data_IF_468249947857
#
_entry.id   IF_468249947857
#
_cell.length_a   1.000
_cell.length_b   1.000
_cell.length_c   1.000
_cell.angle_alpha   90.00
_cell.angle_beta   90.00
_cell.angle_gamma   90.00
#
_symmetry.space_group_name_H-M   'P 1'
#
loop_
_entity.id
_entity.type
_entity.pdbx_description
1 polymer ?
#
# COMPACT_ATOMS: atom_id res chain seq x y z
N UNK A 1 9.70 -12.16 -8.75
CA UNK A 1 8.89 -12.89 -7.63
C UNK A 1 8.62 -11.82 -6.30
N UNK A 2 7.36 -11.48 -5.91
CA UNK A 2 7.25 -10.35 -4.97
C UNK A 2 7.83 -10.93 -3.68
N UNK A 3 8.49 -9.86 -3.22
CA UNK A 3 9.23 -10.09 -2.46
C UNK A 3 8.91 -9.23 -0.95
N UNK A 4 9.15 -9.62 -0.06
CA UNK A 4 9.40 -8.52 1.62
C UNK A 4 10.62 -8.38 2.30
N UNK A 5 11.52 -8.88 0.99
CA UNK A 5 13.24 -8.54 1.09
C UNK A 5 13.50 -6.93 1.99
N UNK A 6 12.67 -5.87 1.08
CA UNK A 6 13.22 -4.56 1.24
C UNK A 6 13.34 -3.69 2.97
N UNK A 7 11.75 -4.75 3.44
CA UNK A 7 11.45 -4.47 4.85
C UNK A 7 10.91 -5.65 5.36
N UNK A 8 12.18 -6.44 6.29
CA UNK A 8 12.10 -7.99 6.63
C UNK A 8 10.74 -8.07 7.79
N UNK A 9 10.99 -7.31 8.59
CA UNK A 9 9.90 -7.35 9.90
C UNK A 9 8.66 -6.76 9.39
N UNK A 10 7.83 -7.25 10.35
CA UNK A 10 6.50 -6.27 10.35
C UNK A 10 5.76 -6.18 11.77
N UNK A 11 4.86 -5.41 11.89
CA UNK A 11 4.02 -5.69 13.00
C UNK A 11 2.56 -5.71 12.57
N UNK A 12 1.18 -6.12 13.12
CA UNK A 12 0.00 -6.25 12.87
C UNK A 12 -0.66 -5.68 13.89
N UNK A 13 -1.18 -4.45 14.03
CA UNK A 13 -1.49 -3.78 15.06
C UNK A 13 -3.10 -3.73 15.08
N UNK A 14 -4.53 -4.12 15.74
CA UNK A 14 -5.88 -4.17 15.48
C UNK A 14 -6.24 -3.27 16.34
N UNK A 15 -6.80 -2.66 15.71
CA UNK A 15 -7.97 -1.67 16.11
C UNK A 15 -9.52 -1.87 16.58
N UNK A 16 -9.94 -2.24 17.58
CA UNK A 16 -11.53 -2.71 17.88
C UNK A 16 -12.34 -1.67 17.07
N UNK A 17 -13.46 -2.72 16.49
CA UNK A 17 -14.71 -1.53 16.08
C UNK A 17 -15.00 -0.47 15.33
N UNK A 18 -13.50 -0.14 14.79
CA UNK A 18 -13.36 0.89 13.80
C UNK A 18 -13.56 1.48 12.93
N UNK A 19 -14.21 0.49 11.98
CA UNK A 19 -15.03 0.20 10.56
C UNK A 19 -16.46 -0.11 11.07
N UNK A 20 -17.40 0.02 10.18
CA UNK A 20 -18.79 -0.52 10.10
C UNK A 20 -18.37 -2.14 9.82
N UNK A 21 -19.73 -2.79 9.84
CA UNK A 21 -19.73 -4.44 9.50
C UNK A 21 -20.34 -3.86 8.04
N UNK A 22 -21.52 -3.30 8.23
CA UNK A 22 -21.73 -3.10 7.11
C UNK A 22 -22.92 -1.77 6.85
N UNK A 23 -22.72 -1.58 5.40
CA UNK A 23 -23.89 -0.81 5.32
C UNK A 23 -25.28 -0.76 4.86
N UNK A 24 -26.00 -0.05 5.37
CA UNK A 24 -27.89 -0.08 5.16
C UNK A 24 -27.75 0.60 3.99
N UNK A 25 -28.11 -0.13 2.85
CA UNK A 25 -28.61 0.13 1.40
C UNK A 25 -29.95 0.35 1.76
N UNK A 26 -30.41 0.64 0.65
CA UNK A 26 -32.16 0.56 0.60
C UNK A 26 -33.05 -0.57 0.98
N UNK A 27 -32.54 -1.70 -0.11
CA UNK A 27 -32.66 -3.01 -0.23
C UNK A 27 -31.65 -3.76 0.37
N UNK A 28 -30.64 -4.13 0.61
CA UNK A 28 -29.74 -4.69 1.45
C UNK A 28 -28.81 -4.07 2.27
N UNK A 29 -27.92 -4.94 3.11
CA UNK A 29 -26.66 -4.64 3.80
C UNK A 29 -25.33 -5.17 2.72
N UNK A 30 -24.57 -4.15 2.44
CA UNK A 30 -23.71 -4.24 2.01
C UNK A 30 -21.99 -4.85 3.20
N UNK A 31 -21.89 -5.99 2.85
CA UNK A 31 -20.91 -6.05 3.98
C UNK A 31 -19.37 -5.61 3.66
N UNK A 32 -18.26 -5.39 4.59
CA UNK A 32 -17.58 -4.28 4.35
C UNK A 32 -16.19 -5.31 4.79
N UNK A 33 -16.55 -6.74 5.62
CA UNK A 33 -15.46 -7.10 6.25
C UNK A 33 -14.74 -7.92 5.34
N UNK A 34 -13.55 -8.34 5.68
CA UNK A 34 -12.38 -9.16 4.99
C UNK A 34 -12.24 -8.53 3.00
N UNK A 35 -11.56 -7.38 3.70
CA UNK A 35 -11.52 -6.48 2.49
C UNK A 35 -10.68 -5.25 3.09
N UNK A 36 -9.61 -4.75 1.74
CA UNK A 36 -9.06 -3.86 2.01
C UNK A 36 -9.29 -2.17 1.99
N UNK A 37 -9.15 -1.82 2.87
CA UNK A 37 -9.58 -0.07 2.87
C UNK A 37 -7.56 0.26 2.37
N UNK A 38 -7.81 1.77 2.04
CA UNK A 38 -6.53 2.20 1.31
C UNK A 38 -6.36 3.46 2.14
N UNK A 39 -5.39 3.47 3.16
CA UNK A 39 -4.53 4.68 4.17
C UNK A 39 -4.29 5.26 2.80
N UNK A 40 -4.53 6.96 3.58
CA UNK A 40 -3.79 7.83 2.23
C UNK A 40 -3.82 9.18 3.08
N UNK A 41 -2.78 10.12 2.94
CA UNK A 41 -2.17 12.18 3.91
C UNK A 41 -2.81 12.78 2.60
N UNK A 42 -3.65 13.69 3.16
CA UNK A 42 -3.86 14.44 2.64
C UNK A 42 -4.12 15.65 2.93
N UNK A 43 -3.20 17.00 2.82
CA UNK A 43 -3.36 18.11 3.38
C UNK A 43 -2.82 18.10 4.93
N UNK A 44 -2.03 17.25 5.13
CA UNK A 44 -1.46 16.79 6.53
C UNK A 44 -2.39 15.88 7.22
N UNK A 45 -3.92 15.72 6.81
CA UNK A 45 -4.66 14.73 7.32
C UNK A 45 -4.50 13.28 7.36
N UNK A 46 -5.26 12.18 7.64
CA UNK A 46 -5.41 10.78 7.10
C UNK A 46 -6.58 10.52 6.61
N UNK A 47 -7.16 9.87 5.54
CA UNK A 47 -8.03 9.22 5.24
C UNK A 47 -7.99 8.12 5.02
N UNK A 48 -9.00 7.28 5.10
CA UNK A 48 -8.78 5.75 4.75
C UNK A 48 -10.30 5.64 3.84
N UNK A 49 -9.54 5.21 2.52
CA UNK A 49 -10.70 5.00 1.71
C UNK A 49 -10.86 3.50 1.16
N UNK A 50 -11.99 3.23 0.71
CA UNK A 50 -13.05 2.08 0.29
C UNK A 50 -13.55 2.20 -1.03
N UNK A 51 -12.75 1.61 -2.47
CA UNK A 51 -13.87 1.69 -3.02
C UNK A 51 -14.71 0.04 -2.88
N UNK A 52 -16.31 0.40 -3.32
CA UNK A 52 -17.46 -0.26 -2.97
C UNK A 52 -17.31 -1.31 -4.58
N UNK A 53 -16.95 -1.29 -5.02
CA UNK A 53 -16.58 -2.05 -5.96
C UNK A 53 -17.97 -2.37 -6.92
N UNK A 54 -19.25 -1.07 -6.45
CA UNK A 54 -20.36 -0.59 -7.56
C UNK A 54 -20.44 0.71 -7.02
N UNK A 55 -21.31 1.38 -8.28
CA UNK A 55 -22.28 2.45 -8.03
C UNK A 55 -23.30 2.47 -7.44
N UNK A 56 -23.44 3.26 -5.97
CA UNK A 56 -24.45 3.85 -4.98
C UNK A 56 -25.67 4.41 -6.10
N UNK A 57 -26.44 3.93 -6.00
CA UNK A 57 -28.04 4.62 -6.33
C UNK A 57 -27.80 6.06 -5.74
N UNK A 58 -29.04 7.21 -6.14
CA UNK A 58 -28.91 8.51 -5.20
C UNK A 58 -29.67 8.05 -4.02
N UNK A 59 -30.71 7.00 -4.18
CA UNK A 59 -31.35 6.80 -3.03
C UNK A 59 -30.34 6.32 -1.82
N UNK A 60 -28.96 5.18 -2.08
CA UNK A 60 -27.91 4.58 -1.26
C UNK A 60 -27.57 5.84 -0.78
N UNK A 61 -27.01 6.81 -1.54
CA UNK A 61 -26.53 7.79 -1.03
C UNK A 61 -27.25 8.54 0.16
N UNK A 62 -28.74 8.82 0.00
CA UNK A 62 -29.41 9.25 0.63
C UNK A 62 -29.70 8.66 2.27
N UNK A 63 -29.54 7.47 1.69
CA UNK A 63 -29.73 6.29 3.09
C UNK A 63 -28.58 6.04 4.46
N UNK A 64 -27.38 6.47 3.25
CA UNK A 64 -26.42 6.15 4.35
C UNK A 64 -25.95 7.67 4.84
N UNK A 65 -25.99 9.03 4.35
CA UNK A 65 -26.38 10.44 4.53
C UNK A 65 -27.14 9.87 5.65
N UNK A 66 -28.28 9.72 5.82
CA UNK A 66 -29.02 9.48 7.05
C UNK A 66 -29.08 8.68 8.03
N UNK A 67 -28.38 7.69 8.21
CA UNK A 67 -27.81 6.75 9.24
C UNK A 67 -26.82 7.63 10.20
N UNK A 68 -27.05 7.72 11.48
CA UNK A 68 -26.74 8.31 12.37
C UNK A 68 -25.26 7.59 12.87
N UNK A 69 -24.80 6.09 12.10
CA UNK A 69 -23.86 5.59 12.85
C UNK A 69 -22.32 5.92 11.56
N UNK A 70 -23.14 6.52 10.36
CA UNK A 70 -22.29 7.11 9.00
C UNK A 70 -21.30 8.05 9.54
N UNK A 71 -22.55 8.88 9.97
CA UNK A 71 -22.26 10.45 10.38
C UNK A 71 -20.94 10.21 11.46
N UNK A 72 -21.51 9.03 12.43
CA UNK A 72 -20.48 9.51 13.96
C UNK A 72 -19.18 8.73 13.65
N UNK A 73 -19.12 7.98 12.86
CA UNK A 73 -17.75 7.23 12.74
C UNK A 73 -17.61 7.85 11.53
N UNK A 74 -17.66 9.96 11.30
CA UNK A 74 -17.06 10.41 10.15
C UNK A 74 -16.90 10.18 8.58
N UNK A 75 -17.99 9.32 8.45
CA UNK A 75 -17.84 8.72 6.84
C UNK A 75 -18.60 9.95 5.91
N UNK A 76 -18.14 9.92 4.36
CA UNK A 76 -18.30 10.60 3.67
C UNK A 76 -18.43 9.82 2.37
N UNK A 77 -19.55 9.79 1.49
CA UNK A 77 -19.45 9.83 -0.07
C UNK A 77 -18.96 10.61 -1.23
N UNK A 78 -17.32 10.57 -0.86
CA UNK A 78 -16.71 11.25 -2.27
C UNK A 78 -17.07 10.79 -3.64
N UNK A 79 -16.98 9.75 -3.85
CA UNK A 79 -17.82 9.58 -5.39
C UNK A 79 -18.85 8.20 -5.87
N UNK A 80 -19.54 8.37 -6.52
CA UNK A 80 -20.29 6.47 -6.63
C UNK A 80 -20.17 5.35 -5.93
N UNK A 81 -18.94 5.51 -6.01
CA UNK A 81 -17.74 3.89 -5.80
C UNK A 81 -17.42 4.27 -4.39
N UNK A 82 -16.96 5.39 -4.20
CA UNK A 82 -15.83 5.55 -2.52
C UNK A 82 -16.21 5.67 -1.55
N UNK A 83 -16.12 5.61 -0.42
CA UNK A 83 -16.25 5.86 0.82
C UNK A 83 -14.54 6.79 1.14
N UNK A 84 -14.80 7.27 1.93
CA UNK A 84 -13.83 8.40 2.81
C UNK A 84 -14.46 8.12 4.60
N UNK A 85 -13.35 7.39 5.31
CA UNK A 85 -13.33 7.68 6.95
C UNK A 85 -12.78 8.64 6.97
N UNK A 86 -12.56 9.90 7.54
CA UNK A 86 -11.23 10.87 8.43
C UNK A 86 -10.82 9.71 9.47
N UNK A 87 -9.33 9.49 9.33
CA UNK A 87 -8.69 8.92 10.73
C UNK A 87 -8.85 10.06 12.25
N UNK A 88 -9.20 9.72 13.36
CA UNK A 88 -9.22 10.27 14.29
C UNK A 88 -7.94 10.71 14.69
N UNK A 89 -7.98 12.07 15.48
CA UNK A 89 -6.92 12.95 15.90
C UNK A 89 -5.66 12.20 16.73
N UNK A 90 -6.18 11.16 17.45
CA UNK A 90 -5.17 10.18 18.21
C UNK A 90 -4.51 8.92 17.46
N UNK A 91 -5.34 8.60 16.36
CA UNK A 91 -4.55 7.88 15.83
C UNK A 91 -3.43 8.17 15.05
N UNK A 92 -3.47 9.53 14.35
CA UNK A 92 -3.12 10.49 13.82
C UNK A 92 -1.52 10.41 13.99
N UNK A 93 -0.76 10.90 15.47
CA UNK A 93 0.01 11.41 15.66
C UNK A 93 1.02 9.91 15.83
N UNK A 94 0.54 9.08 15.63
CA UNK A 94 1.02 7.69 16.22
C UNK A 94 1.71 6.80 14.39
N UNK A 95 0.40 7.02 13.61
CA UNK A 95 1.10 6.99 12.10
C UNK A 95 1.92 7.70 11.20
N UNK A 96 1.83 9.02 12.13
CA UNK A 96 2.68 9.42 12.03
C UNK A 96 4.50 9.31 12.27
N UNK A 97 4.36 9.36 13.36
CA UNK A 97 5.51 8.72 14.20
C UNK A 97 5.86 7.29 14.05
N UNK A 98 5.56 6.67 13.65
CA UNK A 98 5.44 4.86 12.61
C UNK A 98 6.08 5.29 11.02
N UNK A 99 5.48 6.02 10.64
CA UNK A 99 6.06 6.92 9.15
C UNK A 99 7.55 7.56 9.17
N UNK A 100 7.69 8.25 10.23
CA UNK A 100 9.17 9.18 10.37
C UNK A 100 9.96 8.01 11.03
N UNK A 101 9.70 7.06 11.70
CA UNK A 101 11.44 6.02 11.97
C UNK A 101 11.75 5.68 10.49
N UNK A 102 13.22 4.98 10.59
CA UNK A 102 14.01 5.32 10.16
C UNK A 102 13.63 3.86 9.26
N UNK A 103 13.96 3.48 7.60
CA UNK A 103 13.77 2.16 7.22
C UNK A 103 12.34 1.58 7.62
N UNK A 104 11.31 2.61 7.67
CA UNK A 104 9.78 2.06 7.87
C UNK A 104 8.80 2.32 7.63
N UNK A 105 7.55 1.71 7.62
CA UNK A 105 6.06 2.40 6.71
C UNK A 105 5.39 1.63 7.11
N UNK A 106 4.06 2.55 7.41
CA UNK A 106 3.11 2.15 7.43
C UNK A 106 1.91 1.46 5.95
N UNK A 107 2.07 0.53 6.01
CA UNK A 107 1.42 -0.12 4.45
C UNK A 107 -0.10 0.24 4.04
N UNK A 108 -0.20 1.02 3.11
CA UNK A 108 -1.39 2.20 2.30
C UNK A 108 -2.69 0.87 2.80
N UNK A 109 -2.29 -0.28 2.64
CA UNK A 109 -3.34 -1.42 2.98
C UNK A 109 -3.66 -1.96 4.41
N UNK A 110 -4.83 -1.07 4.68
CA UNK A 110 -5.32 -1.68 6.23
C UNK A 110 -6.36 -2.73 5.79
N UNK A 111 -6.69 -4.15 6.25
CA UNK A 111 -7.40 -5.10 6.44
C UNK A 111 -8.88 -4.68 7.34
N UNK A 112 -9.94 -5.25 6.91
CA UNK A 112 -10.89 -5.03 7.43
C UNK A 112 -11.62 -6.43 7.84
N UNK A 113 -11.54 -6.82 9.21
CA UNK A 113 -12.69 -7.94 9.54
C UNK A 113 -13.30 -7.95 11.10
N UNK A 114 -14.41 -8.26 10.76
CA UNK A 114 -15.08 -8.11 11.90
C UNK A 114 -15.91 -6.47 12.90
N UNK A 115 -15.30 -5.60 11.87
CA UNK A 115 -15.43 -3.87 12.43
C UNK A 115 -13.87 -3.81 12.74
N UNK A 116 -13.00 -4.52 12.77
CA UNK A 116 -11.64 -4.11 13.45
C UNK A 116 -11.00 -3.56 11.97
N UNK A 117 -9.91 -3.07 12.45
CA UNK A 117 -8.79 -2.43 11.30
C UNK A 117 -7.75 -3.15 12.07
N UNK A 118 -7.06 -3.69 11.07
CA UNK A 118 -5.69 -4.03 11.30
C UNK A 118 -4.79 -3.37 10.72
N UNK A 119 -3.88 -2.41 10.91
CA UNK A 119 -2.67 -1.71 10.14
C UNK A 119 -1.22 -2.65 10.27
N UNK A 120 -0.60 -2.92 9.25
CA UNK A 120 0.22 -3.51 8.78
C UNK A 120 1.79 -2.62 9.02
N UNK A 121 2.17 -2.72 9.63
CA UNK A 121 3.84 -1.58 9.66
C UNK A 121 4.87 -2.55 9.52
N UNK A 122 5.89 -2.16 8.47
CA UNK A 122 6.37 -2.64 7.72
C UNK A 122 7.82 -2.11 8.19
N UNK A 123 8.97 -2.96 8.64
CA UNK A 123 10.14 -2.19 9.21
C UNK A 123 11.85 -3.02 9.00
N UNK A 124 12.96 -2.48 8.86
CA UNK A 124 14.01 -3.80 9.03
C UNK A 124 14.37 -3.80 10.38
N UNK A 125 14.56 -5.16 10.79
CA UNK A 125 15.14 -5.84 11.94
C UNK A 125 15.50 -4.81 13.16
N UNK A 126 17.05 -3.90 12.64
CA UNK A 126 17.29 -2.78 13.57
C UNK A 126 16.26 -1.71 14.15
N UNK A 127 15.23 -1.38 13.50
CA UNK A 127 14.33 -0.33 14.22
C UNK A 127 13.55 -0.97 15.22
N UNK A 128 13.51 -2.45 14.74
CA UNK A 128 12.22 -3.17 16.28
C UNK A 128 11.99 -2.95 17.57
N UNK A 129 13.04 -1.85 18.25
CA UNK A 129 13.35 -1.35 19.76
C UNK A 129 11.81 -0.33 19.83
N UNK A 130 12.39 0.31 18.29
CA UNK A 130 11.34 1.83 18.55
C UNK A 130 10.32 1.27 17.85
N UNK A 131 9.79 0.87 17.00
CA UNK A 131 8.64 0.16 17.00
C UNK A 131 7.85 -0.86 17.82
N UNK A 132 8.48 -1.27 18.54
CA UNK A 132 7.90 -2.03 19.45
C UNK A 132 7.54 -1.14 20.43
N UNK A 133 8.36 -0.02 20.78
CA UNK A 133 7.90 0.83 21.54
C UNK A 133 6.97 2.03 21.42
N UNK A 134 7.04 2.36 20.48
CA UNK A 134 5.94 3.18 19.70
C UNK A 134 4.71 2.58 19.31
N UNK A 135 4.23 1.31 19.57
CA UNK A 135 2.89 0.46 19.74
C UNK A 135 2.67 0.08 21.14
N UNK A 136 3.58 -0.17 22.09
CA UNK A 136 3.47 -0.49 23.38
C UNK A 136 2.83 1.05 23.76
N UNK A 137 3.40 1.90 23.70
CA UNK A 137 2.95 3.41 23.57
C UNK A 137 1.55 3.56 23.21
N UNK A 138 1.20 3.12 22.22
CA UNK A 138 0.02 3.27 21.45
C UNK A 138 -1.02 2.66 22.03
N UNK A 139 -1.11 1.06 22.70
CA UNK A 139 -1.65 0.14 23.23
C UNK A 139 -2.34 1.31 24.28
N UNK A 140 -1.11 2.02 24.74
CA UNK A 140 -1.43 2.22 26.43
C UNK A 140 -2.29 3.63 26.73
N UNK A 141 -1.77 4.73 25.62
CA UNK A 141 -2.48 5.71 25.33
C UNK A 141 -4.15 5.82 24.83
N UNK A 142 -4.08 4.69 23.96
CA UNK A 142 -5.52 4.87 22.58
C UNK A 142 -6.90 4.47 23.62
N UNK A 143 -8.03 5.33 23.45
CA UNK A 143 -9.55 5.21 23.70
C UNK A 143 -9.94 3.70 23.39
N UNK A 144 -9.80 3.61 22.04
CA UNK A 144 -10.07 2.38 21.85
C UNK A 144 -9.19 0.91 22.39
N UNK A 145 -10.09 -0.12 21.95
CA UNK A 145 -9.62 -1.38 22.13
C UNK A 145 -7.87 -1.54 21.33
N UNK A 146 -6.97 -1.14 21.92
CA UNK A 146 -5.76 -1.67 20.38
C UNK A 146 -4.79 -3.08 20.79
N UNK A 147 -4.47 -3.89 20.25
CA UNK A 147 -3.98 -5.11 20.53
C UNK A 147 -2.27 -5.35 19.15
N UNK A 148 -1.34 -5.49 19.72
CA UNK A 148 -0.54 -6.27 19.05
C UNK A 148 -0.72 -7.61 18.69
N UNK A 149 -1.18 -8.22 17.10
CA UNK A 149 -1.28 -9.39 16.96
C UNK A 149 0.12 -9.87 16.47
N UNK A 150 0.48 -8.90 15.65
CA UNK A 150 1.80 -10.20 15.45
C UNK A 150 3.02 -8.92 15.60
N UNK A 151 4.22 -9.53 15.91
CA UNK A 151 5.47 -9.15 15.43
C UNK A 151 6.59 -9.96 15.21
N UNK A 152 7.57 -9.64 14.46
CA UNK A 152 8.13 -10.51 13.61
C UNK A 152 9.08 -10.53 12.13
N UNK A 153 9.31 -11.70 11.77
CA UNK A 153 9.47 -11.50 10.36
C UNK A 153 8.39 -11.40 9.20
N UNK A 154 8.50 -10.85 8.28
CA UNK A 154 7.27 -11.15 6.90
C UNK A 154 7.82 -12.28 6.49
N UNK A 155 6.46 -13.09 6.20
CA UNK A 155 6.46 -14.40 5.14
C UNK A 155 7.59 -13.97 4.19
N UNK A 156 7.89 -15.32 3.61
CA UNK A 156 9.37 -15.06 2.57
C UNK A 156 8.80 -14.71 1.09
N UNK A 157 6.97 -15.33 1.06
CA UNK A 157 6.51 -15.64 0.07
C UNK A 157 5.75 -14.61 -0.28
N UNK A 158 4.88 -14.20 1.12
CA UNK A 158 3.20 -13.49 1.07
C UNK A 158 3.58 -11.79 2.03
N UNK A 159 3.22 -10.61 2.00
CA UNK A 159 3.03 -9.87 3.15
C UNK A 159 2.49 -10.56 4.25
N UNK A 160 2.59 -10.89 5.60
CA UNK A 160 2.15 -11.11 6.50
C UNK A 160 0.86 -10.85 6.65
N UNK A 161 0.25 -9.61 6.53
CA UNK A 161 -1.42 -8.87 5.90
C UNK A 161 -2.09 -10.07 5.42
N UNK A 162 -1.68 -10.22 3.81
CA UNK A 162 -2.19 -10.86 3.32
C UNK A 162 -2.44 -12.82 4.07
N UNK A 163 -1.64 -13.45 4.74
CA UNK A 163 -1.70 -14.27 5.69
C UNK A 163 -2.72 -14.19 6.67
N UNK A 164 -2.89 -13.07 7.38
CA UNK A 164 -4.12 -12.61 8.11
C UNK A 164 -5.87 -12.63 6.96
N UNK A 165 -5.48 -11.90 6.04
CA UNK A 165 -6.44 -11.94 5.08
C UNK A 165 -7.18 -13.53 4.95
N UNK A 166 -5.92 -14.10 4.30
CA UNK A 166 -6.75 -15.69 4.27
C UNK A 166 -7.45 -16.33 5.48
N UNK A 167 -6.54 -16.02 6.58
CA UNK A 167 -7.09 -17.01 8.01
C UNK A 167 -8.22 -16.49 8.54
N UNK A 168 -8.58 -14.86 7.53
CA UNK A 168 -9.89 -14.50 7.99
C UNK A 168 -10.97 -15.08 6.82
N UNK A 169 -10.55 -15.76 6.00
CA UNK A 169 -11.79 -16.69 5.26
C UNK A 169 -11.44 -16.04 3.56
N UNK A 170 -10.35 -14.73 3.87
CA UNK A 170 -10.54 -14.22 2.08
C UNK A 170 -9.97 -15.58 1.30
N UNK A 171 -10.03 -14.71 -0.11
CA UNK A 171 -9.76 -15.59 -1.43
C UNK A 171 -8.72 -14.76 -2.37
N UNK A 172 -7.07 -15.46 -1.97
CA UNK A 172 -6.10 -14.84 -3.17
C UNK A 172 -6.45 -14.69 -4.06
N UNK A 173 -7.54 -15.61 -5.14
CA UNK A 173 -7.93 -15.10 -6.51
C UNK A 173 -8.86 -14.12 -6.56
N UNK A 174 -9.42 -13.24 -5.29
CA UNK A 174 -9.98 -11.62 -5.72
C UNK A 174 -8.77 -11.07 -5.68
N UNK A 175 -7.30 -11.04 -6.05
CA UNK A 175 -6.16 -9.96 -6.01
C UNK A 175 -5.80 -10.46 -7.20
N UNK A 176 -5.30 -9.82 -8.11
CA UNK A 176 -4.68 -9.94 -9.23
C UNK A 176 -2.77 -9.19 -8.94
N UNK A 177 -1.61 -9.78 -9.38
CA UNK A 177 -0.76 -9.37 -9.34
C UNK A 177 -0.31 -9.26 -10.69
N UNK A 178 0.10 -7.89 -10.97
CA UNK A 178 0.49 -6.76 -12.50
C UNK A 178 1.86 -6.47 -12.14
N UNK A 179 2.52 -7.08 -13.30
CA UNK A 179 3.93 -6.86 -13.43
C UNK A 179 3.97 -5.95 -14.48
N UNK A 180 4.64 -5.23 -14.46
CA UNK A 180 5.21 -3.82 -15.69
C UNK A 180 6.37 -3.57 -15.31
N UNK A 181 7.38 -2.88 -16.88
CA UNK A 181 8.07 -2.79 -17.28
C UNK A 181 8.33 -1.58 -17.60
N UNK A 182 9.00 -1.04 -17.38
CA UNK A 182 9.78 0.34 -18.02
C UNK A 182 11.09 0.33 -18.53
N UNK A 183 11.33 0.10 -19.90
CA UNK A 183 12.46 0.20 -20.40
C UNK A 183 13.08 1.61 -20.86
N UNK A 184 14.23 1.86 -19.67
CA UNK A 184 15.13 2.89 -19.55
C UNK A 184 15.87 2.76 -20.86
N UNK A 185 16.02 3.99 -21.12
CA UNK A 185 17.24 4.66 -22.19
C UNK A 185 18.21 4.90 -21.03
N UNK A 186 19.61 5.58 -21.65
CA UNK A 186 20.50 5.59 -20.48
C UNK A 186 20.49 7.71 -19.75
N UNK A 187 19.83 7.68 -21.03
CA UNK A 187 18.97 9.58 -20.75
C UNK A 187 18.19 9.50 -19.40
N UNK A 188 16.95 8.74 -19.67
CA UNK A 188 16.41 8.25 -17.94
C UNK A 188 16.95 7.64 -17.07
N UNK A 189 17.68 6.93 -17.46
CA UNK A 189 18.36 6.36 -16.04
C UNK A 189 19.41 7.68 -15.49
N UNK A 190 19.95 8.39 -15.74
CA UNK A 190 20.36 9.33 -15.55
C UNK A 190 19.52 10.60 -15.07
N UNK A 191 18.69 11.01 -15.42
CA UNK A 191 18.06 12.18 -14.74
C UNK A 191 16.54 11.70 -14.02
N UNK A 192 15.85 10.75 -14.76
CA UNK A 192 14.67 10.33 -13.87
C UNK A 192 14.64 10.40 -12.19
N UNK A 193 14.19 10.72 -11.62
CA UNK A 193 13.95 10.90 -9.63
C UNK A 193 15.58 11.20 -9.65
N UNK A 194 15.88 11.84 -10.37
CA UNK A 194 17.29 12.28 -9.36
C UNK A 194 18.25 11.64 -10.18
N UNK A 195 18.33 10.27 -10.63
CA UNK A 195 18.94 9.48 -11.17
C UNK A 195 19.22 8.03 -10.43
N UNK A 196 18.08 7.86 -9.90
CA UNK A 196 17.87 6.88 -8.39
C UNK A 196 17.74 5.93 -9.10
N UNK A 197 17.62 5.30 -10.27
CA UNK A 197 17.38 4.41 -10.96
C UNK A 197 18.91 3.95 -11.58
N UNK A 198 20.00 4.40 -11.58
CA UNK A 198 21.32 3.88 -11.28
C UNK A 198 21.28 3.14 -10.44
N UNK A 199 21.06 3.12 -9.34
CA UNK A 199 21.45 2.19 -8.32
C UNK A 199 20.30 0.91 -8.18
N UNK A 200 21.32 -0.33 -8.62
CA UNK A 200 20.56 -1.67 -8.50
C UNK A 200 19.70 -2.02 -7.38
N UNK A 201 18.14 -2.88 -7.11
CA UNK A 201 18.26 -3.44 -6.22
C UNK A 201 16.78 -3.23 -6.37
N UNK A 202 15.78 -3.18 -5.03
CA UNK A 202 14.09 -3.55 -4.58
C UNK A 202 14.42 -2.05 -4.18
N UNK A 203 12.85 -1.16 -4.70
CA UNK A 203 12.33 -0.12 -3.63
C UNK A 203 10.68 0.06 -3.24
N UNK A 204 10.13 0.67 -2.55
CA UNK A 204 9.17 0.47 -2.03
C UNK A 204 8.96 2.24 -1.81
N UNK A 205 7.68 3.22 -1.96
CA UNK A 205 7.48 4.18 -1.34
C UNK A 205 6.90 3.91 0.00
N UNK A 206 7.82 5.00 1.21
CA UNK A 206 7.11 5.10 2.28
C UNK A 206 5.64 5.58 2.18
N UNK A 207 5.07 6.30 1.86
CA UNK A 207 3.95 6.16 1.68
C UNK A 207 2.92 6.97 0.09
N UNK A 208 2.00 6.55 -0.34
CA UNK A 208 1.27 7.55 -1.45
C UNK A 208 1.33 8.35 -1.01
N UNK A 209 1.86 10.01 -1.66
CA UNK A 209 1.56 10.95 -1.29
C UNK A 209 0.71 11.84 -2.48
N UNK A 210 -0.13 12.88 -2.28
CA UNK A 210 -0.39 14.03 -3.63
C UNK A 210 0.52 15.02 -2.83
N UNK A 211 1.64 14.90 -3.49
CA UNK A 211 2.77 16.15 -3.11
C UNK A 211 3.72 16.07 -4.19
N UNK A 212 4.95 17.30 -4.30
CA UNK A 212 6.24 17.39 -5.01
C UNK A 212 7.59 16.60 -4.98
N UNK A 213 7.46 16.00 -3.56
CA UNK A 213 8.31 14.93 -3.01
C UNK A 213 7.89 13.96 -2.53
N UNK A 214 8.41 12.75 -3.11
CA UNK A 214 8.22 11.26 -2.70
C UNK A 214 9.80 10.34 -1.66
N UNK A 215 9.30 9.68 -1.41
CA UNK A 215 10.38 9.21 -0.02
C UNK A 215 10.29 7.81 -0.02
N UNK A 216 11.22 7.23 -0.86
CA UNK A 216 11.33 5.49 -1.32
C UNK A 216 12.38 4.69 -0.48
N UNK A 217 11.98 4.08 -0.17
CA UNK A 217 12.88 3.09 0.64
C UNK A 217 13.45 2.01 0.05
N UNK A 218 14.95 1.86 -0.24
CA UNK A 218 15.62 1.59 -1.40
C UNK A 218 16.46 0.16 -0.52
N UNK A 219 16.74 -0.99 -0.91
CA UNK A 219 17.29 -2.38 -0.50
C UNK A 219 18.29 -2.11 -1.81
N UNK A 220 19.85 -2.07 -1.68
CA UNK A 220 20.57 -2.10 -2.69
C UNK A 220 20.74 -3.40 -2.67
N UNK A 221 21.07 -4.01 -4.50
CA UNK A 221 22.23 -5.21 -4.38
C UNK A 221 23.72 -4.93 -4.36
N UNK A 222 23.92 -3.52 -4.43
CA UNK A 222 25.57 -3.64 -4.36
C UNK A 222 26.18 -2.78 -3.78
N UNK A 223 27.38 -2.15 -2.99
CA UNK A 223 27.73 -1.19 -2.16
C UNK A 223 27.64 -0.27 -2.60
N UNK A 224 27.51 0.12 -3.44
CA UNK A 224 27.81 2.00 -4.32
C UNK A 224 26.38 2.80 -4.31
N UNK A 225 26.46 3.52 -4.17
CA UNK A 225 25.65 4.57 -4.20
C UNK A 225 25.55 6.07 -5.62
N UNK A 226 24.81 5.45 -6.22
CA UNK A 226 24.48 6.16 -7.75
C UNK A 226 23.69 7.14 -7.83
N UNK A 227 24.05 8.22 -8.05
CA UNK A 227 22.55 9.68 -8.52
C UNK A 227 23.11 10.83 -8.03
N UNK A 228 22.23 11.92 -8.13
CA UNK A 228 21.97 13.05 -7.34
C UNK A 228 20.66 13.55 -6.50
N UNK A 229 20.47 12.22 -5.95
CA UNK A 229 19.27 12.47 -4.56
C UNK A 229 19.49 12.92 -3.88
N UNK A 230 18.73 13.61 -2.69
CA UNK A 230 19.23 13.70 -1.55
C UNK A 230 18.82 12.11 -0.23
N UNK A 231 20.02 11.71 -0.31
CA UNK A 231 19.96 10.54 1.01
C UNK A 231 19.66 11.03 2.26
N UNK A 232 18.55 10.40 2.79
CA UNK A 232 18.20 10.90 4.55
C UNK A 232 18.74 9.78 5.03
N UNK A 233 18.79 8.65 5.23
CA UNK A 233 19.41 7.52 5.85
C UNK A 233 20.01 6.64 4.76
N UNK A 234 21.03 6.12 5.52
CA UNK A 234 21.96 4.75 5.19
C UNK A 234 22.01 3.55 6.02
N UNK A 235 21.96 2.36 6.42
CA UNK A 235 21.74 1.33 7.12
C UNK A 235 22.70 0.82 6.03
N UNK A 236 24.03 0.45 6.63
CA UNK A 236 25.18 -0.11 6.31
C UNK A 236 24.97 -1.92 5.77
N UNK A 237 24.52 -1.85 7.31
CA UNK A 237 24.33 -3.70 7.61
C UNK A 237 23.60 -4.35 6.60
N UNK A 238 22.40 -3.48 6.66
CA UNK A 238 20.89 -4.22 5.87
C UNK A 238 21.22 -3.80 4.42
N UNK A 239 22.33 -3.07 3.99
CA UNK A 239 22.06 -2.30 2.43
C UNK A 239 20.97 -1.42 2.19
N UNK A 240 20.07 -0.69 3.31
CA UNK A 240 18.95 -0.30 2.73
C UNK A 240 19.35 1.53 3.12
N UNK A 241 18.66 2.07 1.82
CA UNK A 241 18.80 3.52 2.04
C UNK A 241 17.37 3.93 2.21
N UNK A 242 17.18 5.26 2.71
CA UNK A 242 15.73 6.15 2.44
C UNK A 242 16.65 7.68 2.23
N UNK A 243 15.62 7.63 1.01
CA UNK A 243 15.98 9.27 0.00
C UNK A 243 14.68 9.27 -0.48
N UNK A 244 14.76 11.04 -0.44
CA UNK A 244 14.17 12.47 -0.92
C UNK A 244 14.58 12.31 -2.42
N UNK A 245 13.27 12.19 -3.35
CA UNK A 245 13.00 11.97 -4.75
C UNK A 245 12.15 12.97 -4.94
N UNK A 246 12.11 14.05 -5.67
CA UNK A 246 11.79 15.34 -6.51
C UNK A 246 10.95 14.77 -7.84
N UNK A 247 10.04 14.13 -7.36
CA UNK A 247 9.39 13.53 -9.09
C UNK A 247 8.13 13.84 -8.58
N UNK A 248 7.44 13.73 -10.16
CA UNK A 248 6.41 13.82 -10.53
C UNK A 248 5.77 12.33 -10.63
N UNK A 249 6.47 11.01 -10.36
CA UNK A 249 6.41 10.43 -10.78
C UNK A 249 4.91 8.94 -9.84
N UNK A 250 5.56 9.46 -8.81
CA UNK A 250 4.47 9.15 -7.88
C UNK A 250 3.38 9.82 -7.89
N UNK A 251 3.36 11.18 -7.17
CA UNK A 251 2.42 12.29 -7.41
C UNK A 251 1.37 11.68 -8.81
N UNK A 252 1.94 11.49 -9.84
CA UNK A 252 1.44 11.28 -11.25
C UNK A 252 0.56 9.61 -10.90
N UNK A 253 0.86 8.94 -9.91
CA UNK A 253 0.65 7.54 -10.13
C UNK A 253 -0.47 7.55 -8.98
N UNK A 254 0.09 8.63 -7.89
CA UNK A 254 -1.30 8.74 -7.04
C UNK A 254 -2.92 9.12 -7.48
N UNK A 255 -2.45 10.38 -8.20
CA UNK A 255 -3.31 11.14 -8.93
C UNK A 255 -4.05 10.39 -10.42
N UNK A 256 -3.74 9.67 -11.17
CA UNK A 256 -3.91 9.02 -12.29
C UNK A 256 -4.25 7.30 -11.90
N UNK A 257 -3.95 7.26 -10.91
CA UNK A 257 -3.99 5.60 -10.86
C UNK A 257 -4.84 5.53 -9.21
N UNK A 258 -4.29 5.71 -8.08
CA UNK A 258 -4.54 5.24 -6.74
C UNK A 258 -5.61 5.87 -6.40
N UNK A 259 -6.40 7.12 -6.85
CA UNK A 259 -7.00 8.24 -6.13
C UNK A 259 -8.36 8.13 -7.10
N UNK A 260 -8.55 6.90 -8.55
CA UNK A 260 -9.27 6.09 -9.14
C UNK A 260 -9.90 4.92 -8.70
N UNK A 261 -9.18 4.25 -8.03
CA UNK A 261 -9.25 2.72 -7.32
C UNK A 261 -9.09 2.91 -6.49
N UNK A 262 -8.76 3.19 -4.84
CA UNK A 262 -8.71 3.20 -3.75
C UNK A 262 -9.00 1.59 -3.37
N UNK A 263 -8.50 1.16 -4.22
CA UNK A 263 -8.51 -0.63 -3.43
C UNK A 263 -7.47 -1.34 -2.92
N UNK A 264 -7.14 -2.46 -2.93
CA UNK A 264 -5.91 -3.30 -2.53
C UNK A 264 -4.84 -2.62 -2.97
N UNK A 265 -3.65 -1.72 -2.32
CA UNK A 265 -2.43 -1.90 -3.41
C UNK A 265 -1.22 -2.13 -2.45
N UNK A 266 -0.70 -3.23 -2.92
CA UNK A 266 0.72 -3.62 -2.34
C UNK A 266 1.64 -3.37 -3.52
N UNK A 267 2.13 -2.37 -3.94
CA UNK A 267 3.63 -2.11 -4.03
C UNK A 267 5.20 -2.54 -3.69
N UNK A 268 5.43 -3.04 -4.77
CA UNK A 268 7.32 -2.82 -5.06
C UNK A 268 7.58 -3.12 -6.44
N UNK A 269 9.04 -2.23 -6.66
CA UNK A 269 9.58 -2.62 -7.77
C UNK A 269 11.11 -2.93 -8.00
N UNK A 270 11.15 -3.18 -8.54
CA UNK A 270 13.16 -3.93 -8.96
C UNK A 270 13.41 -3.21 -9.89
N UNK A 271 14.88 -2.65 -9.82
CA UNK A 271 15.95 -1.91 -10.72
C UNK A 271 16.80 -3.05 -10.80
N UNK A 272 17.13 -3.16 -12.54
CA UNK A 272 17.81 -3.91 -12.93
C UNK A 272 18.03 -4.03 -14.48
N UNK A 273 19.55 -3.71 -14.79
CA UNK A 273 20.07 -3.79 -16.33
C UNK A 273 18.93 -2.86 -16.90
N UNK A 274 18.82 -1.38 -16.38
CA UNK A 274 18.03 -0.19 -16.83
C UNK A 274 16.46 -0.94 -17.16
N UNK A 275 16.13 -1.63 -16.64
CA UNK A 275 14.87 -1.69 -16.56
C UNK A 275 14.13 -1.61 -14.83
N UNK A 276 13.15 -0.79 -14.90
CA UNK A 276 12.15 -0.96 -13.88
C UNK A 276 11.56 -1.60 -14.23
N UNK A 277 11.03 -2.80 -13.06
CA UNK A 277 10.27 -4.01 -12.84
C UNK A 277 9.40 -3.54 -11.75
N UNK A 278 7.72 -3.22 -12.19
CA UNK A 278 7.39 -2.59 -10.94
C UNK A 278 6.33 -4.11 -10.77
N UNK A 279 6.06 -4.69 -9.54
CA UNK A 279 4.89 -5.40 -9.01
C UNK A 279 3.41 -4.58 -7.92
N UNK A 280 2.46 -4.73 -8.84
CA UNK A 280 1.46 -4.22 -7.81
C UNK A 280 0.62 -5.96 -8.13
N UNK A 281 -0.20 -5.71 -6.35
CA UNK A 281 -0.98 -6.44 -5.67
C UNK A 281 -2.48 -5.83 -5.68
N UNK A 282 -3.17 -6.14 -6.66
CA UNK A 282 -4.48 -5.31 -6.52
C UNK A 282 -5.58 -5.91 -6.33
N UNK A 283 -7.19 -5.62 -6.33
CA UNK A 283 -8.18 -6.39 -6.15
C UNK A 283 -8.61 -6.34 -7.76
N UNK A 284 -8.70 -7.61 -8.23
CA UNK A 284 -9.22 -8.25 -9.19
C UNK A 284 -10.51 -7.61 -9.88
N UNK A 285 -11.56 -7.47 -9.05
CA UNK A 285 -12.80 -6.47 -9.70
C UNK A 285 -12.39 -5.54 -9.92
N UNK A 286 -11.48 -4.33 -9.59
CA UNK A 286 -10.87 -3.85 -9.85
C UNK A 286 -9.82 -3.34 -11.19
N UNK A 287 -8.85 -4.29 -11.37
CA UNK A 287 -7.94 -4.32 -12.23
C UNK A 287 -8.24 -3.34 -13.61
N UNK A 288 -9.91 -3.79 -14.05
CA UNK A 288 -9.75 -2.79 -15.26
C UNK A 288 -9.55 -1.50 -14.71
N UNK A 289 -10.40 -0.77 -14.00
CA UNK A 289 -9.99 0.41 -13.21
C UNK A 289 -8.43 0.85 -13.31
N UNK A 290 -7.44 0.00 -12.17
CA UNK A 290 -6.37 0.05 -12.43
C UNK A 290 -6.09 0.04 -13.52
N UNK A 291 -6.03 -1.12 -14.74
CA UNK A 291 -5.38 -0.80 -15.66
C UNK A 291 -5.56 1.18 -16.92
N UNK A 292 -7.13 1.22 -16.37
CA UNK A 292 -7.11 2.68 -17.23
C UNK A 292 -6.42 3.30 -16.36
N UNK A 293 -6.55 3.97 -15.58
CA UNK A 293 -5.56 4.59 -14.71
C UNK A 293 -4.18 4.38 -15.18
N UNK A 294 -3.55 3.05 -15.06
CA UNK A 294 -2.22 3.00 -16.11
C UNK A 294 -1.86 3.49 -17.06
N UNK A 295 -2.42 3.63 -17.75
CA UNK A 295 -2.62 4.00 -19.30
C UNK A 295 -2.74 5.41 -19.01
N UNK A 296 -3.56 5.80 -18.79
CA UNK A 296 -3.67 7.22 -18.27
C UNK A 296 -2.00 8.10 -17.38
N UNK A 297 -1.59 7.12 -16.55
CA UNK A 297 -0.24 7.70 -16.35
C UNK A 297 0.59 7.52 -17.64
N UNK A 298 0.75 6.67 -18.08
CA UNK A 298 1.87 6.43 -19.30
C UNK A 298 1.53 7.23 -20.13
N UNK A 299 0.58 7.69 -20.40
CA UNK A 299 0.32 8.74 -21.74
C UNK A 299 0.13 9.77 -21.55
N UNK A 300 0.78 10.24 -20.34
CA UNK A 300 1.02 12.10 -19.46
C UNK A 300 2.18 12.51 -20.89
N UNK A 301 1.77 13.85 -21.07
CA UNK A 301 3.16 14.14 -22.15
C UNK A 301 4.78 14.25 -21.72
N UNK A 302 4.75 13.94 -20.61
CA UNK A 302 6.38 13.56 -19.85
C UNK A 302 6.93 12.29 -19.82
N UNK A 303 5.85 11.78 -19.89
CA UNK A 303 6.11 10.24 -20.31
C UNK A 303 6.10 9.70 -21.89
N UNK A 304 5.63 10.21 -22.84
CA UNK A 304 5.62 9.72 -24.21
C UNK A 304 6.71 9.15 -25.04
N UNK A 305 8.21 9.77 -24.21
CA UNK A 305 9.46 8.77 -24.96
C UNK A 305 9.65 7.65 -24.01
N UNK A 306 8.63 7.39 -22.70
CA UNK A 306 8.95 5.84 -22.03
C UNK A 306 8.24 4.89 -22.51
N UNK A 307 9.37 3.52 -22.62
CA UNK A 307 8.58 2.57 -22.96
C UNK A 307 8.59 1.68 -21.80
N UNK A 308 6.88 1.54 -21.62
CA UNK A 308 6.21 0.77 -20.49
C UNK A 308 5.09 -0.04 -21.30
N UNK A 309 5.39 -1.61 -20.81
CA UNK A 309 4.65 -2.55 -21.40
C UNK A 309 3.68 -3.59 -19.89
N UNK A 310 3.13 -4.32 -20.20
CA UNK A 310 2.38 -4.84 -19.27
C UNK A 310 3.46 -5.77 -19.50
N UNK A 311 3.47 -6.64 -18.69
CA UNK A 311 4.37 -8.50 -18.62
C UNK A 311 3.53 -9.72 -18.11
N UNK A 312 2.93 -9.33 -17.21
CA UNK A 312 1.92 -10.37 -16.69
C UNK A 312 0.55 -9.63 -16.25
N UNK A 313 -0.17 -10.28 -16.16
CA UNK A 313 -1.21 -10.17 -15.08
C UNK A 313 -1.91 -11.45 -14.63
N UNK A 314 -2.08 -11.72 -13.68
CA UNK A 314 -2.34 -13.59 -13.08
C UNK A 314 -3.26 -13.23 -11.84
N UNK A 315 -4.21 -14.20 -11.75
CA UNK A 315 -4.17 -14.83 -10.14
C UNK A 315 -3.25 -14.77 -9.16
N UNK A 316 -3.47 -13.88 -8.59
CA UNK A 316 -2.25 -13.89 -7.52
C UNK A 316 -2.09 -15.18 -6.72
N UNK A 317 -3.32 -16.40 -6.50
CA UNK A 317 -3.30 -17.39 -6.12
C UNK A 317 -2.62 -18.30 -7.34
N UNK A 318 -3.06 -18.32 -8.70
CA UNK A 318 -1.87 -18.91 -9.47
C UNK A 318 -0.35 -18.32 -9.37
N UNK A 319 -0.30 -17.32 -9.08
CA UNK A 319 0.71 -16.66 -9.07
C UNK A 319 2.28 -17.10 -7.94
N UNK A 320 1.61 -17.68 -7.46
CA UNK A 320 1.56 -18.69 -5.82
C UNK A 320 2.21 -20.06 -6.04
N UNK A 321 1.35 -20.31 -6.91
CA UNK A 321 1.21 -21.96 -7.21
C UNK A 321 2.71 -22.21 -8.15
N UNK A 322 2.83 -21.08 -9.09
CA UNK A 322 4.01 -21.32 -9.59
C UNK A 322 5.36 -20.55 -9.35
N UNK A 323 5.28 -19.99 -8.26
CA UNK A 323 6.20 -19.84 -7.22
C UNK A 323 6.66 -20.42 -6.69
N UNK A 324 6.08 -21.28 -5.90
CA UNK A 324 6.32 -22.32 -4.89
C UNK A 324 6.54 -24.05 -5.93
N UNK A 325 7.73 -24.15 -5.64
CA UNK A 325 7.87 -25.61 -6.37
C UNK A 325 7.00 -27.28 -5.84
N UNK A 326 6.51 -27.46 -6.35
CA UNK A 326 5.73 -28.69 -5.61
C UNK A 326 6.38 -29.80 -3.68
N UNK A 327 6.17 -28.95 -3.04
CA UNK A 327 6.54 -29.17 -1.65
C UNK A 327 5.63 -28.58 -0.52
N UNK A 328 4.59 -29.03 -0.51
CA UNK A 328 3.78 -29.63 0.40
C UNK A 328 2.83 -30.56 -0.22
N UNK A 329 2.32 -31.62 -0.09
CA UNK A 329 0.84 -32.06 0.01
C UNK A 329 0.15 -31.01 1.22
N UNK A 330 -1.08 -31.00 0.90
CA UNK A 330 -2.23 -30.86 1.65
C UNK A 330 -2.06 -29.47 2.28
N UNK A 331 -3.53 -28.53 1.83
CA UNK A 331 -4.09 -27.80 3.05
C UNK A 331 -5.46 -27.87 2.57
#
# INVERSE_FOLDING_TARGET
>A
MWSSEILDQCAIIRIKGRFPRELPLMNRKMMLENSFFFISKENKEYFVYRNLERKLSDIDKVNLEKDPEFKRRGMKIIDETFLQIRVEDDLLPVLNKLNELKWSRVNPCILSHSQDAYIHVEFINDDREAVSRLILEFIESHVQDVELVYLGGQNENIPYILKLFLDFGGNLNDLFVIKTEWHMNSQNVQNENSGVFQNEGKFIPNYFTNGPHDTLIFKLAGTEIKGKYKLVNFNNSNMVMEIDTETNFFHDFNTEVVSNYYGALFYEAEVRNNIVTNFYIVNRNLSSVFFAGLKRHWSLPKRSNHKNLVVAAIGLGEFYKQSVPDNHEAI
#
